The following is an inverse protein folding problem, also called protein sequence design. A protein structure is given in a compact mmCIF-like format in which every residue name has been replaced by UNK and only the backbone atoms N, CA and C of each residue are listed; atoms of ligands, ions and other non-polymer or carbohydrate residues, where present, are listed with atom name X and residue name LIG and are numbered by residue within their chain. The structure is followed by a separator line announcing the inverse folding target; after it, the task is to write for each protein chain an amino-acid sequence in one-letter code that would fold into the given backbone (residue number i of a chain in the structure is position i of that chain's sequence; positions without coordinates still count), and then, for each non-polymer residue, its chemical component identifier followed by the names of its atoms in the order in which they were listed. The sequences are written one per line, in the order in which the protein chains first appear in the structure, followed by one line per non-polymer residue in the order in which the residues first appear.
data_IF_056073168704
#
_entry.id   IF_056073168704
#
_cell.length_a   1.000
_cell.length_b   1.000
_cell.length_c   1.000
_cell.angle_alpha   90.00
_cell.angle_beta   90.00
_cell.angle_gamma   90.00
#
_symmetry.space_group_name_H-M   'P 1'
#
loop_
_entity.id
_entity.type
_entity.pdbx_description
1 polymer ?
#
# COMPACT_ATOMS: atom_id res chain seq x y z
N UNK A 1 8.35 -8.29 7.66
CA UNK A 1 6.63 -8.75 7.45
C UNK A 1 6.66 -8.43 5.88
N UNK A 2 5.98 -8.44 5.52
CA UNK A 2 5.58 -8.33 3.79
C UNK A 2 4.38 -7.92 3.85
N UNK A 3 3.51 -7.11 2.92
CA UNK A 3 2.01 -6.96 3.06
C UNK A 3 1.34 -6.59 4.25
N UNK A 4 1.72 -5.73 5.05
CA UNK A 4 1.68 -5.19 6.73
C UNK A 4 0.14 -4.70 6.73
N UNK A 5 -0.29 -4.07 5.22
CA UNK A 5 -1.85 -3.57 5.70
C UNK A 5 -2.77 -4.29 5.64
N UNK A 6 -2.34 -5.47 4.92
CA UNK A 6 -3.39 -6.64 4.92
C UNK A 6 -3.73 -7.28 6.42
N UNK A 7 -2.51 -6.90 7.48
CA UNK A 7 -2.40 -7.96 8.88
C UNK A 7 -4.14 -7.74 9.17
N UNK A 8 -4.76 -8.85 10.15
CA UNK A 8 -5.62 -8.54 11.13
C UNK A 8 -4.63 -8.60 12.42
N UNK A 9 -5.83 -8.16 13.71
CA UNK A 9 -5.48 -7.68 14.68
C UNK A 9 -4.57 -9.05 15.75
N UNK A 10 -4.90 -10.66 15.35
CA UNK A 10 -4.44 -11.66 15.85
C UNK A 10 -2.95 -11.61 15.03
N UNK A 11 -2.95 -11.00 13.83
CA UNK A 11 -1.29 -11.44 13.21
C UNK A 11 -0.70 -10.03 13.93
N UNK A 12 -1.31 -8.91 14.19
CA UNK A 12 -0.68 -7.71 14.36
C UNK A 12 0.03 -8.49 16.32
N UNK A 13 -0.73 -9.39 16.89
CA UNK A 13 -0.46 -9.61 18.41
C UNK A 13 0.47 -10.08 18.40
N UNK A 14 0.89 -11.16 17.42
CA UNK A 14 1.28 -12.19 17.21
C UNK A 14 3.04 -11.58 17.12
N UNK A 15 2.88 -10.65 15.49
CA UNK A 15 4.29 -9.86 15.86
C UNK A 15 4.56 -9.21 17.03
N UNK A 16 3.81 -8.49 17.61
CA UNK A 16 4.01 -8.00 18.76
C UNK A 16 4.85 -8.49 20.17
N UNK A 17 4.31 -10.12 19.99
CA UNK A 17 4.84 -11.09 21.05
C UNK A 17 5.78 -11.71 20.40
N UNK A 18 6.50 -11.79 19.12
CA UNK A 18 7.74 -12.64 18.87
C UNK A 18 8.53 -11.14 18.83
N UNK A 19 8.29 -9.99 18.59
CA UNK A 19 9.37 -8.99 18.63
C UNK A 19 9.64 -8.54 19.75
N UNK A 20 8.72 -8.21 20.97
CA UNK A 20 9.11 -8.21 22.68
C UNK A 20 9.37 -6.78 22.43
N UNK A 21 9.92 -5.87 23.33
CA UNK A 21 10.73 -4.46 23.60
C UNK A 21 11.75 -4.56 22.63
N UNK A 22 12.54 -5.44 22.46
CA UNK A 22 13.62 -5.35 21.44
C UNK A 22 13.36 -4.41 20.20
N UNK A 23 12.36 -4.31 19.77
CA UNK A 23 12.24 -3.92 18.37
C UNK A 23 12.60 -4.27 17.58
N UNK A 24 13.04 -4.95 16.62
CA UNK A 24 14.11 -5.89 15.73
C UNK A 24 13.34 -6.65 14.78
N UNK A 25 12.79 -5.56 14.07
CA UNK A 25 12.19 -5.90 12.77
C UNK A 25 11.78 -4.96 11.86
N UNK A 26 11.25 -5.37 10.63
CA UNK A 26 11.27 -4.51 9.64
C UNK A 26 10.00 -4.76 8.89
N UNK A 27 9.02 -4.24 9.12
CA UNK A 27 7.70 -4.15 7.88
C UNK A 27 7.93 -3.76 7.01
N UNK A 28 7.10 -4.00 5.65
CA UNK A 28 6.69 -3.32 4.38
C UNK A 28 5.42 -3.51 4.19
N UNK A 29 5.05 -2.42 3.66
CA UNK A 29 3.62 -2.22 3.12
C UNK A 29 2.82 -0.98 2.73
N UNK A 30 1.79 -0.94 2.20
CA UNK A 30 0.65 -0.12 1.81
C UNK A 30 -0.28 0.25 1.98
N UNK A 31 -0.61 1.36 3.09
CA UNK A 31 -2.02 1.81 2.95
C UNK A 31 -2.85 1.86 2.01
N UNK A 32 -2.71 2.19 0.99
CA UNK A 32 -3.69 2.18 -0.64
C UNK A 32 -3.83 0.93 -1.14
N UNK A 33 -3.30 0.03 -0.59
CA UNK A 33 -3.06 -1.42 -1.26
C UNK A 33 -4.02 -2.39 -0.53
N UNK A 34 -4.34 -2.32 1.06
CA UNK A 34 -5.30 -2.69 1.67
C UNK A 34 -6.65 -3.35 1.23
N UNK A 35 -6.58 -4.59 0.79
CA UNK A 35 -7.97 -4.98 0.00
C UNK A 35 -8.43 -6.37 0.41
N UNK A 36 -8.27 -7.27 1.87
CA UNK A 36 -8.56 -7.78 2.68
C UNK A 36 -9.25 -7.21 3.57
N UNK A 37 -9.91 -6.12 3.80
CA UNK A 37 -10.71 -5.57 4.71
C UNK A 37 -12.23 -6.77 5.26
N UNK A 38 -12.52 -7.13 4.18
CA UNK A 38 -13.60 -8.48 4.46
C UNK A 38 -13.15 -9.77 5.27
N UNK A 39 -12.12 -9.92 5.39
CA UNK A 39 -10.99 -10.59 6.14
C UNK A 39 -10.48 -10.46 7.57
N UNK A 40 -10.88 -9.02 7.61
CA UNK A 40 -10.65 -8.31 9.16
C UNK A 40 -9.38 -7.73 9.17
N UNK A 41 -8.39 -7.57 7.79
CA UNK A 41 -7.50 -6.50 7.87
C UNK A 41 -7.72 -5.46 7.95
N UNK A 42 -6.63 -4.44 8.58
CA UNK A 42 -6.35 -3.55 9.74
C UNK A 42 -5.30 -2.56 9.07
N UNK A 43 -5.89 -1.89 8.03
CA UNK A 43 -4.71 -0.72 7.66
C UNK A 43 -4.14 0.20 8.99
N UNK A 44 -4.78 0.27 9.67
CA UNK A 44 -4.79 0.91 10.97
C UNK A 44 -3.27 0.38 12.31
N UNK A 45 -3.22 -0.80 11.57
CA UNK A 45 -2.05 -1.58 12.26
C UNK A 45 -0.73 -0.95 11.83
N UNK A 46 -0.62 -0.15 10.48
CA UNK A 46 0.48 0.70 9.93
C UNK A 46 0.82 1.73 11.17
N UNK A 47 -0.10 2.78 11.00
CA UNK A 47 -0.05 3.35 11.82
C UNK A 47 -0.02 3.16 13.60
N UNK A 48 -0.74 1.82 14.13
CA UNK A 48 -0.48 1.51 15.48
C UNK A 48 1.05 1.17 15.66
N UNK A 49 1.91 0.91 14.61
CA UNK A 49 3.18 0.04 15.04
C UNK A 49 3.94 1.90 15.41
N UNK A 50 3.89 3.18 14.79
CA UNK A 50 4.93 4.05 15.12
C UNK A 50 4.07 3.89 15.97
N UNK A 51 3.43 4.20 16.46
CA UNK A 51 2.44 4.24 18.31
C UNK A 51 3.05 3.76 19.40
N UNK A 52 3.14 2.29 18.60
CA UNK A 52 3.98 1.01 19.82
C UNK A 52 4.92 1.32 19.61
N UNK A 53 5.88 1.64 18.85
CA UNK A 53 7.15 1.66 18.72
C UNK A 53 8.03 3.31 18.21
N UNK A 54 7.57 3.63 18.84
CA UNK A 54 8.43 5.37 18.55
C UNK A 54 10.08 5.50 17.84
N UNK A 55 10.06 4.44 18.05
CA UNK A 55 11.66 4.90 17.81
C UNK A 55 11.88 3.65 15.99
N UNK A 56 10.39 3.09 15.64
CA UNK A 56 11.00 2.85 14.01
C UNK A 56 11.45 4.41 13.50
N UNK A 57 11.95 3.56 12.12
CA UNK A 57 12.55 4.53 11.07
C UNK A 57 11.22 4.66 9.98
N UNK A 58 10.51 5.41 9.65
CA UNK A 58 9.85 5.13 8.15
C UNK A 58 10.69 5.76 7.55
N UNK A 59 10.52 4.77 5.85
CA UNK A 59 11.22 4.93 5.01
C UNK A 59 10.14 4.39 4.07
N UNK A 60 9.73 6.61 2.90
CA UNK A 60 8.84 5.86 1.75
C UNK A 60 9.57 5.66 0.98
N UNK A 61 9.27 4.86 0.18
CA UNK A 61 9.39 4.60 -1.43
C UNK A 61 8.65 5.26 -2.36
N UNK A 62 8.96 6.53 -2.97
CA UNK A 62 8.11 7.06 -3.85
C UNK A 62 8.85 6.94 -5.13
N UNK A 63 9.99 6.18 -5.82
CA UNK A 63 10.52 5.84 -6.94
C UNK A 63 9.60 4.57 -7.99
N UNK A 64 8.36 4.42 -8.38
CA UNK A 64 8.15 2.99 -8.84
C UNK A 64 8.55 2.84 -10.13
N UNK A 65 9.43 1.56 -10.19
CA UNK A 65 9.88 1.13 -11.08
C UNK A 65 9.10 -0.06 -12.08
N UNK A 66 8.18 -0.47 -11.86
CA UNK A 66 7.00 -1.29 -12.43
C UNK A 66 6.67 -0.70 -13.90
N UNK A 67 5.89 0.75 -13.42
CA UNK A 67 4.85 1.72 -14.72
C UNK A 67 5.31 2.69 -15.05
N UNK A 68 5.08 2.80 -16.31
CA UNK A 68 5.44 4.18 -16.89
C UNK A 68 4.42 5.17 -16.66
N UNK A 69 5.23 6.77 -16.97
CA UNK A 69 4.67 7.32 -16.04
C UNK A 69 2.64 7.91 -16.63
N UNK A 70 2.31 7.48 -17.40
CA UNK A 70 0.72 7.45 -17.88
C UNK A 70 0.00 6.65 -16.80
N UNK A 71 0.63 5.15 -16.80
CA UNK A 71 -0.18 4.53 -15.75
C UNK A 71 -0.35 4.96 -14.32
N UNK A 72 1.15 5.26 -14.00
CA UNK A 72 1.13 5.86 -12.61
C UNK A 72 0.46 7.04 -12.11
N UNK A 73 0.29 8.03 -13.41
CA UNK A 73 -0.52 9.15 -13.23
C UNK A 73 -2.19 9.22 -13.50
N UNK A 74 -2.64 7.93 -13.98
CA UNK A 74 -4.07 7.62 -13.76
C UNK A 74 -4.36 6.59 -12.13
N UNK A 75 -3.36 5.72 -12.09
CA UNK A 75 -3.45 5.54 -10.30
C UNK A 75 -3.24 6.86 -9.55
N UNK A 76 -2.39 7.86 -9.65
CA UNK A 76 -2.38 8.44 -8.55
C UNK A 76 -3.53 9.65 -8.78
N UNK A 77 -4.34 9.90 -9.81
CA UNK A 77 -5.35 10.29 -9.88
C UNK A 77 -6.57 9.76 -8.63
N UNK A 78 -6.72 8.58 -9.41
CA UNK A 78 -7.60 7.58 -8.92
C UNK A 78 -7.48 7.60 -7.43
N UNK A 79 -6.51 7.36 -6.61
CA UNK A 79 -6.17 7.50 -5.14
C UNK A 79 -6.31 8.31 -4.51
N UNK A 80 -6.39 9.82 -5.18
CA UNK A 80 -6.39 10.74 -4.49
C UNK A 80 -7.39 11.12 -4.49
N UNK A 81 -8.73 10.67 -4.24
CA UNK A 81 -10.17 10.40 -4.08
C UNK A 81 -10.58 9.90 -2.94
N UNK A 82 -9.23 9.18 -2.34
CA UNK A 82 -9.46 8.57 -0.74
C UNK A 82 -9.03 8.92 0.09
N UNK A 83 -9.15 9.23 1.57
CA UNK A 83 -8.16 9.82 2.47
C UNK A 83 -6.96 8.72 2.68
N UNK A 84 -5.85 10.09 2.85
CA UNK A 84 -4.98 9.30 3.34
C UNK A 84 -4.41 8.93 4.66
N UNK A 85 -3.46 8.39 4.80
CA UNK A 85 -2.63 8.54 6.01
C UNK A 85 -1.38 8.49 5.97
N UNK A 86 -0.67 8.13 5.25
CA UNK A 86 0.29 8.56 4.63
C UNK A 86 0.38 9.22 3.47
N UNK A 87 1.08 10.37 3.33
CA UNK A 87 1.16 11.45 2.33
C UNK A 87 2.51 10.57 1.56
N UNK A 88 1.92 10.39 0.58
CA UNK A 88 3.31 9.69 -0.55
C UNK A 88 2.96 9.98 -1.68
N UNK A 89 4.13 10.71 -2.99
CA UNK A 89 3.92 11.27 -4.58
C UNK A 89 4.18 9.91 -5.16
N UNK A 90 4.14 8.93 -5.80
CA UNK A 90 4.32 8.06 -6.45
C UNK A 90 5.34 8.97 -7.75
N UNK A 91 6.48 8.62 -8.39
CA UNK A 91 6.87 8.77 -9.90
C UNK A 91 7.83 7.72 -10.41
N UNK A 92 7.60 8.12 -11.71
CA UNK A 92 8.41 6.83 -12.29
C UNK A 92 9.60 7.73 -13.55
N UNK A 93 10.61 6.99 -13.55
CA UNK A 93 12.03 7.08 -14.79
C UNK A 93 11.55 6.42 -16.48
N UNK A 94 10.63 5.49 -16.38
CA UNK A 94 10.37 4.44 -16.97
C UNK A 94 10.15 5.47 -18.62
N UNK A 95 9.74 6.77 -18.47
CA UNK A 95 8.99 7.79 -19.59
C UNK A 95 7.51 7.61 -19.35
N UNK A 96 7.21 8.89 -19.88
CA UNK A 96 5.38 8.90 -20.08
C UNK A 96 4.72 7.36 -20.67
N UNK A 97 4.98 6.84 -21.99
CA UNK A 97 4.49 5.43 -22.10
C UNK A 97 3.36 5.53 -23.17
N UNK A 98 2.94 4.54 -23.64
CA UNK A 98 1.54 4.21 -24.47
C UNK A 98 0.51 4.83 -23.66
N UNK A 99 -1.00 5.28 -24.64
CA UNK A 99 -2.31 5.46 -24.61
C UNK A 99 -2.95 4.45 -23.46
N UNK A 100 -3.63 4.74 -22.40
CA UNK A 100 -3.76 4.33 -21.49
C UNK A 100 -5.73 3.94 -22.99
N UNK A 101 -6.37 2.66 -23.05
CA UNK A 101 -7.20 1.95 -24.00
C UNK A 101 -8.31 2.09 -22.72
N UNK A 102 -9.43 2.18 -23.47
CA UNK A 102 -10.50 1.74 -22.48
C UNK A 102 -11.50 1.87 -23.59
N UNK A 103 -12.06 0.00 -23.91
CA UNK A 103 -12.62 -0.32 -24.89
C UNK A 103 -14.64 -0.72 -24.15
N UNK A 104 -15.50 -0.67 -24.29
CA UNK A 104 -16.97 -0.53 -23.99
C UNK A 104 -17.59 -1.61 -24.83
N UNK A 105 -17.64 -3.04 -24.12
CA UNK A 105 -18.19 -3.85 -24.56
C UNK A 105 -20.01 -4.35 -24.54
N UNK A 106 -20.33 -4.95 -25.20
CA UNK A 106 -21.92 -5.00 -24.82
C UNK A 106 -22.20 -5.76 -23.69
N UNK A 107 -21.32 -6.98 -23.53
CA UNK A 107 -21.73 -8.06 -22.90
C UNK A 107 -20.74 -8.78 -22.18
N UNK A 108 -20.30 -9.69 -21.42
CA UNK A 108 -19.48 -10.50 -20.92
C UNK A 108 -19.08 -10.98 -21.83
N UNK A 109 -19.44 -11.89 -23.41
CA UNK A 109 -19.08 -12.56 -24.19
C UNK A 109 -18.53 -11.90 -24.96
N UNK A 110 -18.40 -10.36 -25.40
CA UNK A 110 -17.78 -9.73 -26.42
C UNK A 110 -16.58 -8.68 -25.31
N UNK A 111 -16.21 -8.62 -24.06
CA UNK A 111 -15.13 -8.30 -23.51
C UNK A 111 -13.50 -9.06 -23.83
#
# INVERSE_FOLDING_TARGET
VDEYQDTNTSQYQLVKLLVGQRARFTVVGDDDQSIYSWRGAKPQNLVQLSKDYPHLRLIKLEQNYRSAGRILKAANILIANNPHVFDKKLFSELGFGDQIKVIGTRDEEHE
#
